data_IF_483516822650
#
_entry.id   IF_483516822650
#
_cell.length_a   1.000
_cell.length_b   1.000
_cell.length_c   1.000
_cell.angle_alpha   90.00
_cell.angle_beta   90.00
_cell.angle_gamma   90.00
#
_symmetry.space_group_name_H-M   'P 1'
#
loop_
_entity.id
_entity.type
_entity.pdbx_description
1 polymer ?
#
# COMPACT_ATOMS: atom_id res chain seq x y z
N UNK A 1 -7.69 -17.90 6.45
CA UNK A 1 -8.73 -17.20 6.56
C UNK A 1 -9.66 -17.33 5.23
N UNK A 2 -9.42 -16.53 3.74
CA UNK A 2 -10.02 -16.37 2.83
C UNK A 2 -10.26 -17.84 2.37
N UNK A 3 -9.49 -18.83 2.41
CA UNK A 3 -9.84 -20.24 1.76
C UNK A 3 -10.82 -21.15 2.65
N UNK A 4 -11.11 -21.18 3.84
CA UNK A 4 -11.61 -21.75 4.72
C UNK A 4 -13.38 -21.68 4.75
N UNK A 5 -13.16 -20.08 5.01
CA UNK A 5 -14.57 -19.37 4.75
C UNK A 5 -15.28 -19.83 3.35
N UNK A 6 -14.84 -19.56 2.02
CA UNK A 6 -15.23 -20.08 0.67
C UNK A 6 -15.80 -21.39 1.48
N UNK A 7 -15.31 -22.66 1.64
CA UNK A 7 -15.77 -24.23 1.40
C UNK A 7 -16.64 -24.06 2.62
N UNK A 8 -16.76 -23.15 3.71
CA UNK A 8 -18.07 -23.70 4.35
C UNK A 8 -18.78 -22.27 4.78
N UNK A 9 -18.30 -21.06 4.43
CA UNK A 9 -19.27 -20.47 4.79
C UNK A 9 -19.00 -18.84 4.35
N UNK A 10 -19.23 -18.95 2.54
CA UNK A 10 -19.04 -18.34 1.45
C UNK A 10 -19.73 -16.97 1.61
N UNK A 11 -21.38 -16.68 2.18
CA UNK A 11 -21.71 -15.46 2.60
C UNK A 11 -20.85 -14.40 3.17
N UNK A 12 -20.12 -14.73 4.24
CA UNK A 12 -18.61 -14.04 5.04
C UNK A 12 -18.23 -12.95 3.94
N UNK A 13 -17.60 -13.94 2.98
CA UNK A 13 -16.91 -13.50 2.14
C UNK A 13 -17.84 -11.88 1.30
N UNK A 14 -18.82 -12.23 1.23
CA UNK A 14 -19.60 -11.00 0.61
C UNK A 14 -20.18 -9.82 1.71
N UNK A 15 -20.81 -10.39 2.55
CA UNK A 15 -20.50 -9.69 3.77
C UNK A 15 -19.26 -8.58 4.10
N UNK A 16 -18.00 -9.47 3.91
CA UNK A 16 -17.01 -7.94 4.40
C UNK A 16 -15.80 -8.09 3.09
N UNK A 17 -15.57 -7.16 2.65
CA UNK A 17 -14.51 -6.82 1.77
C UNK A 17 -13.38 -6.78 1.97
N UNK A 18 -12.86 -6.52 3.54
CA UNK A 18 -11.61 -6.60 4.22
C UNK A 18 -11.83 -7.42 5.21
N UNK A 19 -11.23 -8.62 5.42
CA UNK A 19 -11.14 -9.83 6.31
C UNK A 19 -10.43 -9.43 7.77
N UNK A 20 -9.50 -8.35 7.39
CA UNK A 20 -8.36 -8.42 8.39
C UNK A 20 -8.89 -6.86 9.18
N UNK A 21 -10.33 -6.78 8.62
CA UNK A 21 -10.61 -5.08 9.94
C UNK A 21 -11.29 -5.82 10.71
N UNK A 22 -10.94 -4.82 11.94
CA UNK A 22 -11.53 -4.58 12.65
C UNK A 22 -12.69 -4.80 13.22
N UNK A 23 -13.87 -4.33 12.30
CA UNK A 23 -15.12 -5.00 12.51
C UNK A 23 -14.93 -6.32 12.03
N UNK A 24 -14.55 -7.02 10.88
CA UNK A 24 -14.83 -8.40 10.39
C UNK A 24 -14.13 -9.25 11.09
N UNK A 25 -13.37 -8.69 12.18
CA UNK A 25 -12.47 -9.85 12.92
C UNK A 25 -13.51 -9.75 14.48
N UNK A 26 -13.79 -8.72 14.50
CA UNK A 26 -14.63 -8.75 15.67
C UNK A 26 -16.31 -9.44 15.41
N UNK A 27 -16.82 -9.54 14.66
CA UNK A 27 -18.02 -10.14 14.29
C UNK A 27 -17.37 -11.89 14.26
N UNK A 28 -16.82 -12.29 12.81
CA UNK A 28 -16.34 -13.28 12.72
C UNK A 28 -15.66 -14.24 13.65
N UNK A 29 -15.01 -13.54 15.12
CA UNK A 29 -14.66 -14.17 16.12
C UNK A 29 -15.57 -14.50 16.94
N UNK A 30 -16.76 -13.60 16.94
CA UNK A 30 -18.11 -13.53 18.07
C UNK A 30 -19.07 -14.67 17.08
N UNK A 31 -18.98 -14.97 15.86
CA UNK A 31 -19.74 -15.85 14.97
C UNK A 31 -19.43 -16.43 13.44
N UNK A 32 -18.79 -17.30 13.91
CA UNK A 32 -17.52 -17.78 12.85
C UNK A 32 -18.84 -18.68 11.78
N UNK A 33 -19.51 -19.40 12.74
CA UNK A 33 -20.56 -20.15 11.56
C UNK A 33 -21.40 -19.71 11.33
N UNK A 34 -22.15 -20.22 9.95
CA UNK A 34 -23.73 -19.18 9.31
C UNK A 34 -24.94 -19.38 10.09
N UNK A 35 -24.97 -20.73 11.33
CA UNK A 35 -26.08 -20.16 12.13
C UNK A 35 -25.71 -19.75 12.68
N UNK A 36 -24.47 -19.23 13.60
CA UNK A 36 -24.97 -18.20 14.64
C UNK A 36 -24.49 -16.39 14.03
N UNK A 37 -23.90 -16.78 12.44
CA UNK A 37 -23.89 -15.35 12.28
C UNK A 37 -25.48 -14.98 12.09
N UNK A 38 -26.12 -15.71 11.35
CA UNK A 38 -27.40 -15.60 10.94
C UNK A 38 -28.07 -15.26 12.05
N UNK A 39 -28.02 -15.31 13.06
CA UNK A 39 -28.64 -14.57 14.30
C UNK A 39 -27.95 -13.52 15.61
N UNK A 40 -27.20 -12.97 14.41
CA UNK A 40 -26.55 -11.79 14.82
C UNK A 40 -27.97 -10.73 14.83
N UNK A 41 -27.58 -9.97 16.22
CA UNK A 41 -28.69 -8.84 16.28
C UNK A 41 -28.30 -7.50 15.52
N UNK A 42 -29.22 -6.79 14.88
CA UNK A 42 -28.39 -5.04 14.04
C UNK A 42 -27.87 -4.69 15.13
N UNK A 43 -28.29 -4.47 16.24
CA UNK A 43 -27.62 -4.25 17.65
C UNK A 43 -26.16 -4.57 17.53
N UNK A 44 -25.72 -5.56 17.58
CA UNK A 44 -24.77 -6.12 17.87
C UNK A 44 -23.37 -5.91 16.78
N UNK A 45 -24.22 -5.64 15.18
CA UNK A 45 -23.37 -5.62 14.05
C UNK A 45 -22.96 -3.95 13.93
N UNK A 46 -24.05 -3.65 14.75
CA UNK A 46 -23.95 -1.84 14.64
C UNK A 46 -23.02 -1.02 15.81
N UNK A 47 -22.93 -1.87 16.94
CA UNK A 47 -21.50 -2.42 17.57
C UNK A 47 -20.64 -2.07 17.70
N UNK A 48 -19.76 -3.24 16.66
CA UNK A 48 -19.00 -3.77 16.07
C UNK A 48 -18.37 -2.58 14.88
N UNK A 49 -19.28 -2.03 13.91
CA UNK A 49 -19.07 -1.22 13.35
C UNK A 49 -18.20 0.09 13.80
N UNK A 50 -19.05 0.13 14.91
CA UNK A 50 -18.89 1.55 15.45
C UNK A 50 -17.48 1.85 16.04
N UNK A 51 -17.33 0.61 16.71
CA UNK A 51 -15.97 0.43 17.61
C UNK A 51 -14.88 0.34 16.28
N UNK A 52 -15.31 -0.36 15.21
CA UNK A 52 -13.97 0.03 13.78
C UNK A 52 -14.38 1.12 13.29
N UNK A 53 -15.23 2.47 13.86
CA UNK A 53 -14.98 3.68 13.44
C UNK A 53 -15.69 3.95 11.86
N UNK A 54 -16.18 2.71 11.81
CA UNK A 54 -17.45 2.59 10.11
C UNK A 54 -18.53 3.97 10.05
N UNK A 55 -18.23 4.54 8.77
CA UNK A 55 -19.31 5.99 8.15
C UNK A 55 -20.58 4.67 7.68
N UNK A 56 -21.54 5.24 7.67
CA UNK A 56 -22.86 4.49 7.32
C UNK A 56 -22.97 3.45 8.27
N UNK A 57 -23.09 3.53 9.68
CA UNK A 57 -23.24 2.28 10.32
C UNK A 57 -24.85 1.89 10.13
N UNK A 58 -25.60 2.34 10.06
CA UNK A 58 -27.01 2.27 9.45
C UNK A 58 -27.07 0.97 8.56
N UNK A 59 -26.72 1.83 7.21
CA UNK A 59 -27.23 1.24 5.87
C UNK A 59 -26.17 -0.37 5.95
N UNK A 60 -24.85 -0.36 6.34
CA UNK A 60 -23.79 -1.28 6.41
C UNK A 60 -24.61 -2.14 7.42
N UNK A 61 -24.83 -2.07 8.31
CA UNK A 61 -25.46 -3.05 9.53
C UNK A 61 -26.63 -3.98 8.91
N UNK A 62 -27.43 -3.31 8.01
CA UNK A 62 -28.69 -4.11 7.31
C UNK A 62 -28.09 -4.61 6.13
N UNK A 63 -27.38 -4.41 5.56
CA UNK A 63 -26.72 -4.84 4.54
C UNK A 63 -25.83 -6.14 5.03
N UNK A 64 -24.79 -5.83 6.04
CA UNK A 64 -24.41 -7.15 6.43
C UNK A 64 -24.86 -8.30 7.18
N UNK A 65 -26.06 -7.85 7.47
CA UNK A 65 -27.25 -8.37 8.22
C UNK A 65 -27.66 -9.72 7.37
N UNK A 66 -28.56 -8.69 5.82
CA UNK A 66 -28.87 -9.35 4.76
C UNK A 66 -28.38 -10.21 3.89
N UNK A 67 -26.65 -10.04 3.99
CA UNK A 67 -25.69 -10.80 3.48
C UNK A 67 -25.66 -11.81 4.24
N UNK A 68 -25.27 -12.34 5.89
CA UNK A 68 -25.26 -12.71 6.66
C UNK A 68 -26.41 -14.23 6.65
N UNK A 69 -27.50 -13.61 6.38
CA UNK A 69 -28.80 -14.60 6.50
C UNK A 69 -29.00 -14.68 4.64
N UNK A 70 -28.51 -14.61 3.79
CA UNK A 70 -28.56 -14.89 2.81
C UNK A 70 -28.38 -16.77 2.90
N UNK A 71 -29.27 -17.56 2.32
CA UNK A 71 -29.24 -18.85 1.85
C UNK A 71 -28.10 -19.05 0.83
N UNK A 72 -27.05 -20.42 1.73
CA UNK A 72 -25.96 -21.02 0.70
C UNK A 72 -25.89 -22.42 0.99
N UNK A 73 -25.34 -23.08 0.34
CA UNK A 73 -24.76 -24.73 0.37
C UNK A 73 -24.50 -24.83 1.51
N UNK A 74 -24.88 -25.29 2.29
CA UNK A 74 -23.93 -25.88 3.85
C UNK A 74 -23.36 -27.17 3.47
N UNK A 75 -22.15 -27.09 4.73
CA UNK A 75 -21.16 -28.61 4.94
C UNK A 75 -22.27 -28.96 5.94
N UNK A 76 -21.75 -30.18 6.33
CA UNK A 76 -22.29 -31.34 7.41
C UNK A 76 -21.57 -30.36 8.73
N UNK A 77 -22.08 -30.73 9.77
CA UNK A 77 -21.60 -29.63 10.91
C UNK A 77 -20.37 -29.92 11.70
N UNK A 78 -20.47 -31.13 11.50
CA UNK A 78 -18.67 -31.52 11.95
C UNK A 78 -17.52 -30.77 11.16
N UNK A 79 -17.62 -30.59 9.44
CA UNK A 79 -17.06 -29.76 8.60
C UNK A 79 -16.92 -28.53 9.44
N UNK A 80 -18.11 -28.26 9.37
CA UNK A 80 -18.80 -26.42 9.72
C UNK A 80 -17.83 -26.03 11.26
N UNK A 81 -18.02 -26.80 12.04
CA UNK A 81 -17.23 -26.61 13.54
C UNK A 81 -15.87 -26.88 13.53
N UNK A 82 -15.24 -27.40 12.39
CA UNK A 82 -13.87 -28.06 12.47
C UNK A 82 -13.35 -26.31 11.68
N UNK A 83 -13.94 -26.01 10.80
CA UNK A 83 -13.10 -24.93 10.08
C UNK A 83 -14.08 -23.37 10.87
N UNK A 84 -14.60 -23.65 11.57
CA UNK A 84 -14.74 -22.43 12.28
C UNK A 84 -14.15 -22.45 13.35
N UNK A 85 -13.36 -23.59 14.33
CA UNK A 85 -11.86 -23.76 14.86
C UNK A 85 -10.85 -22.59 14.20
N UNK A 86 -10.70 -23.14 13.02
CA UNK A 86 -9.63 -22.54 12.47
C UNK A 86 -9.85 -21.19 12.06
N UNK A 87 -11.07 -20.49 11.61
CA UNK A 87 -11.00 -19.45 11.73
C UNK A 87 -11.10 -18.53 12.67
N UNK A 88 -11.60 -18.80 14.39
CA UNK A 88 -11.27 -18.81 15.04
C UNK A 88 -9.78 -18.33 15.55
N UNK A 89 -9.15 -18.95 15.48
CA UNK A 89 -7.69 -19.31 15.44
C UNK A 89 -6.76 -18.48 14.79
N UNK A 90 -7.58 -18.03 13.46
CA UNK A 90 -6.92 -16.69 12.32
C UNK A 90 -7.22 -15.95 13.10
N UNK A 91 -8.57 -15.17 13.12
CA UNK A 91 -8.93 -14.07 13.77
C UNK A 91 -8.15 -13.39 15.06
N UNK A 92 -7.71 -14.30 16.15
CA UNK A 92 -6.94 -14.07 16.86
C UNK A 92 -5.79 -13.62 16.86
N UNK A 93 -4.93 -14.18 15.69
CA UNK A 93 -3.84 -13.93 15.11
C UNK A 93 -3.70 -12.11 14.27
N UNK A 94 -4.88 -12.04 13.67
CA UNK A 94 -4.78 -11.19 12.98
C UNK A 94 -5.60 -9.84 13.85
N UNK A 95 -6.19 -10.01 14.71
CA UNK A 95 -6.23 -9.48 15.67
C UNK A 95 -5.44 -8.61 16.28
N UNK A 96 -4.24 -9.74 16.96
CA UNK A 96 -2.99 -9.76 17.78
C UNK A 96 -1.98 -8.56 16.30
N UNK A 97 -1.97 -9.12 15.49
CA UNK A 97 -0.99 -8.43 14.59
C UNK A 97 -1.67 -7.35 14.16
N UNK A 98 -2.93 -6.60 13.95
CA UNK A 98 -3.26 -5.29 14.00
C UNK A 98 -3.24 -4.18 15.32
N UNK A 99 -3.47 -5.22 16.26
CA UNK A 99 -2.61 -4.45 17.68
C UNK A 99 -1.21 -3.66 17.32
N UNK A 100 -0.60 -4.60 17.90
CA UNK A 100 0.89 -4.73 17.34
C UNK A 100 1.47 -3.81 16.21
N UNK A 101 1.04 -3.79 15.17
CA UNK A 101 1.03 -2.44 14.00
C UNK A 101 0.76 -1.32 14.70
N UNK A 102 0.05 -1.18 14.90
CA UNK A 102 -0.88 0.14 15.94
C UNK A 102 0.62 0.43 17.02
N UNK A 103 1.27 -0.14 18.01
CA UNK A 103 1.78 0.19 18.62
C UNK A 103 3.17 0.34 18.36
N UNK A 104 3.64 -0.34 17.23
CA UNK A 104 4.47 -0.25 16.07
C UNK A 104 4.56 1.24 15.74
N UNK A 105 3.67 1.51 15.26
CA UNK A 105 3.38 2.64 14.17
C UNK A 105 3.66 4.10 15.51
N UNK A 106 3.12 3.81 16.88
CA UNK A 106 3.33 4.85 17.59
C UNK A 106 4.72 5.03 17.94
N UNK A 107 5.06 3.96 18.61
CA UNK A 107 6.81 3.81 18.60
C UNK A 107 7.61 4.77 17.31
N UNK A 108 7.10 4.38 15.97
CA UNK A 108 8.12 4.72 14.90
C UNK A 108 7.80 6.63 14.84
N UNK A 109 6.65 7.28 14.55
CA UNK A 109 5.97 8.06 15.17
C UNK A 109 6.85 8.82 16.10
N UNK A 110 6.52 8.30 17.36
CA UNK A 110 7.84 9.13 18.69
C UNK A 110 8.94 9.47 18.04
N UNK A 111 10.04 7.77 17.84
CA UNK A 111 11.52 8.45 17.65
C UNK A 111 11.87 8.95 16.31
N UNK A 112 10.60 8.89 15.42
CA UNK A 112 10.76 9.40 14.17
C UNK A 112 10.61 11.03 14.53
N UNK A 113 10.19 11.64 15.70
CA UNK A 113 9.69 13.16 15.58
C UNK A 113 11.03 13.70 16.48
N UNK A 114 12.19 12.90 17.15
CA UNK A 114 12.90 12.93 18.02
C UNK A 114 13.78 13.24 16.83
N UNK A 115 13.80 12.39 15.57
CA UNK A 115 14.98 12.87 14.68
C UNK A 115 15.43 14.34 14.42
N UNK A 116 16.08 14.92 14.31
CA UNK A 116 16.92 16.17 13.67
C UNK A 116 16.14 16.37 12.46
N UNK A 117 15.99 16.04 11.80
CA UNK A 117 15.54 16.08 10.13
C UNK A 117 14.01 15.59 10.35
N UNK A 118 13.40 15.34 11.31
CA UNK A 118 12.33 15.17 11.02
C UNK A 118 11.18 16.32 10.32
N UNK A 119 11.57 17.34 10.83
CA UNK A 119 10.87 18.81 10.27
C UNK A 119 10.84 18.92 9.05
N UNK A 120 12.52 18.44 8.58
CA UNK A 120 12.83 18.33 6.83
C UNK A 120 11.98 17.29 6.14
N UNK A 121 11.72 16.00 6.29
CA UNK A 121 11.04 15.03 5.66
C UNK A 121 9.41 15.56 5.61
N UNK A 122 9.17 15.90 6.89
CA UNK A 122 7.47 16.27 7.43
C UNK A 122 7.22 17.43 6.32
N UNK A 123 7.89 18.56 5.86
CA UNK A 123 7.56 19.46 5.16
C UNK A 123 7.65 19.11 3.60
N UNK A 124 7.65 18.15 3.89
CA UNK A 124 7.27 17.26 1.88
C UNK A 124 5.55 17.10 1.88
N UNK A 125 5.21 17.43 0.99
CA UNK A 125 3.76 17.31 0.49
C UNK A 125 3.47 15.82 0.34
N UNK A 126 2.56 15.11 1.51
CA UNK A 126 2.43 13.78 1.45
C UNK A 126 2.60 12.92 2.06
N UNK A 127 3.61 13.83 3.12
CA UNK A 127 4.88 13.15 3.84
C UNK A 127 3.91 12.72 5.15
N UNK A 128 3.34 11.87 6.10
CA UNK A 128 3.30 12.00 7.48
C UNK A 128 4.01 11.04 8.13
N UNK A 129 4.55 10.81 9.48
CA UNK A 129 5.39 10.82 10.13
C UNK A 129 5.65 9.36 10.03
N UNK A 130 4.83 8.47 9.88
CA UNK A 130 5.32 6.61 9.22
C UNK A 130 5.98 6.45 7.73
N UNK A 131 5.47 7.38 6.73
CA UNK A 131 5.73 7.54 5.57
C UNK A 131 7.81 8.18 5.44
N UNK A 132 7.64 9.21 6.24
CA UNK A 132 8.73 10.21 7.15
C UNK A 132 9.89 9.68 7.19
N UNK A 133 9.38 8.48 8.27
CA UNK A 133 10.77 7.62 8.92
C UNK A 133 11.28 6.65 7.98
N UNK A 134 10.06 5.67 7.00
CA UNK A 134 10.55 4.95 6.28
C UNK A 134 11.23 5.51 4.97
N UNK A 135 11.16 6.90 4.68
CA UNK A 135 12.05 7.31 3.68
C UNK A 135 13.57 7.70 4.37
N UNK A 136 13.78 8.23 5.70
CA UNK A 136 14.73 8.48 6.78
C UNK A 136 15.33 7.11 6.11
N UNK A 137 14.82 5.40 6.70
CA UNK A 137 15.59 4.69 7.34
C UNK A 137 15.77 4.25 5.63
N UNK A 138 15.16 4.32 4.49
CA UNK A 138 15.77 4.31 2.82
C UNK A 138 17.06 4.45 2.64
N UNK A 139 17.05 5.82 3.48
CA UNK A 139 18.41 6.95 2.85
C UNK A 139 19.05 6.89 4.04
N UNK A 140 19.24 6.52 5.42
CA UNK A 140 19.91 6.51 6.08
C UNK A 140 20.32 7.64 6.75
N UNK A 141 20.83 7.45 8.20
CA UNK A 141 20.73 8.60 8.82
C UNK A 141 22.08 9.66 8.97
N UNK A 142 23.28 8.75 7.98
CA UNK A 142 24.16 8.98 7.91
C UNK A 142 24.52 10.13 6.93
N UNK A 143 24.72 11.58 7.34
CA UNK A 143 25.01 12.48 6.89
C UNK A 143 25.97 12.74 5.53
N UNK A 144 27.37 11.82 5.52
CA UNK A 144 28.10 11.54 4.78
C UNK A 144 28.30 10.32 3.99
N UNK A 145 26.65 9.99 3.86
CA UNK A 145 26.41 8.84 3.03
C UNK A 145 26.46 9.11 1.54
N UNK A 146 26.25 10.31 0.82
CA UNK A 146 25.72 10.72 0.04
C UNK A 146 26.71 11.93 -0.03
N UNK A 147 28.11 11.67 -1.20
CA UNK A 147 28.96 12.91 -1.23
C UNK A 147 28.32 13.94 -1.75
N UNK A 148 27.16 14.05 -2.35
CA UNK A 148 26.30 15.37 -3.16
C UNK A 148 24.69 14.77 -2.94
N UNK A 149 24.18 15.46 -3.75
CA UNK A 149 22.53 15.41 -4.23
C UNK A 149 22.70 14.87 -5.46
N UNK A 150 23.31 14.68 -6.35
CA UNK A 150 23.51 13.77 -7.44
C UNK A 150 23.97 12.51 -7.40
N UNK A 151 24.47 12.13 -6.37
CA UNK A 151 24.96 10.80 -5.82
C UNK A 151 23.49 9.89 -5.18
N UNK A 152 22.59 10.73 -4.25
CA UNK A 152 21.87 10.62 -3.76
C UNK A 152 20.48 10.21 -5.13
N UNK A 153 20.14 11.36 -6.07
CA UNK A 153 19.40 11.08 -7.04
C UNK A 153 19.90 9.79 -7.82
N UNK A 154 21.24 9.41 -7.86
CA UNK A 154 21.67 8.31 -8.98
C UNK A 154 21.64 6.74 -7.65
N UNK A 155 21.40 6.98 -6.63
CA UNK A 155 20.89 5.95 -5.83
C UNK A 155 19.21 5.16 -5.87
N UNK A 156 19.06 6.55 -5.90
CA UNK A 156 16.92 6.91 -6.23
C UNK A 156 17.24 6.57 -7.48
N UNK A 157 17.23 6.32 -7.91
CA UNK A 157 16.97 5.92 -9.68
C UNK A 157 16.41 7.65 -10.58
N UNK A 158 16.61 8.20 -10.19
CA UNK A 158 16.00 9.41 -10.30
C UNK A 158 16.72 10.90 -11.13
N UNK A 159 18.19 9.98 -11.21
CA UNK A 159 18.59 11.06 -12.63
C UNK A 159 18.31 11.16 -13.70
N UNK A 160 18.25 12.35 -14.10
CA UNK A 160 17.91 12.23 -15.71
C UNK A 160 18.32 11.58 -16.71
N UNK A 161 17.75 10.90 -17.23
CA UNK A 161 18.81 10.02 -18.03
C UNK A 161 19.02 10.59 -19.47
N UNK A 162 20.36 11.12 -19.13
CA UNK A 162 20.42 11.67 -20.53
C UNK A 162 20.78 10.91 -21.98
N UNK A 163 19.47 11.24 -22.53
CA UNK A 163 19.26 10.39 -23.64
C UNK A 163 19.80 11.68 -24.96
N UNK A 164 21.29 11.61 -25.22
CA UNK A 164 21.67 12.07 -26.42
C UNK A 164 21.03 11.83 -27.84
N UNK A 165 20.30 12.47 -28.46
CA UNK A 165 19.61 12.62 -29.55
C UNK A 165 20.77 12.62 -30.72
N UNK A 166 21.11 11.79 -30.84
CA UNK A 166 21.66 11.83 -32.08
C UNK A 166 21.33 12.84 -33.16
N UNK A 167 21.37 14.44 -33.42
CA UNK A 167 21.14 14.28 -34.35
C UNK A 167 21.77 14.14 -35.69
N UNK A 168 21.28 13.27 -36.43
CA UNK A 168 21.97 13.70 -37.96
C UNK A 168 23.09 14.53 -38.45
N UNK A 169 24.32 13.84 -38.37
CA UNK A 169 24.77 14.77 -38.93
C UNK A 169 25.21 14.18 -40.72
N UNK A 170 24.26 15.53 -41.19
CA UNK A 170 24.61 15.16 -42.77
C UNK A 170 26.15 16.01 -43.56
N UNK A 171 26.76 15.33 -43.92
CA UNK A 171 27.50 15.71 -45.26
C UNK A 171 28.51 14.09 -45.12
N UNK A 172 29.19 14.40 -45.82
CA UNK A 172 29.76 15.56 -47.62
C UNK A 172 30.21 14.35 -48.46
N UNK A 173 30.59 14.90 -49.68
CA UNK A 173 31.41 16.26 -49.61
C UNK A 173 31.10 17.13 -51.28
N UNK A 174 31.26 18.08 -50.96
CA UNK A 174 31.91 19.40 -52.40
C UNK A 174 33.05 18.63 -52.69
N UNK A 175 32.86 18.36 -54.49
CA UNK A 175 34.28 18.16 -54.47
C UNK A 175 34.54 19.56 -55.79
N UNK A 176 35.69 20.24 -55.16
CA UNK A 176 35.92 21.48 -55.75
C UNK A 176 37.08 20.14 -57.09
N UNK A 177 36.91 20.77 -57.92
CA UNK A 177 37.87 20.88 -59.57
C UNK A 177 38.18 22.11 -59.68
N UNK A 178 39.88 22.29 -59.77
CA UNK A 178 40.11 23.45 -59.66
C UNK A 178 39.91 23.86 -61.27
N UNK A 179 40.23 25.27 -61.43
CA UNK A 179 41.51 25.35 -62.45
C UNK A 179 42.12 27.21 -63.09
N UNK A 180 42.20 27.96 -62.52
CA UNK A 180 43.77 28.59 -62.96
C UNK A 180 43.79 30.11 -62.81
N UNK A 181 45.27 30.58 -62.37
CA UNK A 181 45.73 31.51 -63.16
C UNK A 181 45.92 32.61 -61.90
N UNK A 182 46.95 32.13 -60.98
CA UNK A 182 47.85 33.28 -60.86
C UNK A 182 48.10 34.66 -61.74
N UNK A 183 48.05 36.03 -60.89
CA UNK A 183 49.25 37.17 -60.97
C UNK A 183 48.82 37.93 -59.87
N UNK A 184 49.84 38.51 -58.69
CA UNK A 184 50.41 39.52 -58.17
C UNK A 184 50.64 40.67 -58.97
N UNK A 185 50.61 42.08 -58.50
CA UNK A 185 50.93 42.77 -58.31
C UNK A 185 51.69 43.89 -59.63
N UNK A 186 51.53 45.28 -59.85
CA UNK A 186 52.81 46.04 -60.05
C UNK A 186 52.49 47.42 -61.35
N UNK A 187 52.33 48.50 -61.14
CA UNK A 187 52.97 49.28 -61.27
C UNK A 187 52.14 49.88 -62.74
N UNK A 188 51.77 51.52 -62.36
CA UNK A 188 51.79 52.36 -63.52
C UNK A 188 51.65 53.67 -62.44
#
# INVERSE_FOLDING_TARGET
MRQALREYFPAALHAFDDLSSADALELLGKAPTPTTASRLSITQIRKALRRARRRNVIEKAETLRAVLRSKHLSQSDRVTEASAAVVRSQVSVLATLNTEIGTLADEVETLFGQHPDATVYLSQPGFGPILGARVLGEFGDDSDRYADASARKNYAGTSPITRASRRKKYGPPVMNVDHSGCRTGGSG
#
